data_IF_682338767718
#
_entry.id   IF_682338767718
#
_cell.length_a   1.000
_cell.length_b   1.000
_cell.length_c   1.000
_cell.angle_alpha   90.00
_cell.angle_beta   90.00
_cell.angle_gamma   90.00
#
_symmetry.space_group_name_H-M   'P 1'
#
loop_
_entity.id
_entity.type
_entity.pdbx_description
1 polymer ?
#
# COMPACT_ATOMS: atom_id res chain seq x y z
N UNK A 1 3.55 -30.50 32.52
CA UNK A 1 2.47 -29.58 31.93
C UNK A 1 2.78 -28.97 30.47
N UNK A 2 3.48 -29.66 30.02
CA UNK A 2 4.34 -29.03 29.25
C UNK A 2 3.61 -29.81 27.56
N UNK A 3 2.98 -30.93 27.64
CA UNK A 3 1.67 -31.68 27.00
C UNK A 3 0.43 -30.47 25.87
N UNK A 4 0.09 -29.93 26.82
CA UNK A 4 -0.94 -29.40 26.05
C UNK A 4 -0.49 -28.25 25.38
N UNK A 5 0.37 -27.66 25.50
CA UNK A 5 0.85 -26.30 24.80
C UNK A 5 1.51 -27.11 23.15
N UNK A 6 1.92 -28.44 23.08
CA UNK A 6 2.54 -29.27 21.91
C UNK A 6 1.55 -29.46 21.32
N UNK A 7 0.48 -29.98 21.89
CA UNK A 7 -1.08 -30.02 21.45
C UNK A 7 -1.38 -29.04 20.56
N UNK A 8 -1.82 -27.73 21.43
CA UNK A 8 -1.82 -26.57 21.34
C UNK A 8 -1.36 -26.43 20.01
N UNK A 9 0.02 -26.30 19.12
CA UNK A 9 0.59 -25.59 18.79
C UNK A 9 0.20 -26.90 17.44
N UNK A 10 0.19 -27.53 17.78
CA UNK A 10 -0.35 -28.61 16.35
C UNK A 10 -1.62 -28.17 15.67
N UNK A 11 -2.35 -28.32 16.78
CA UNK A 11 -3.97 -27.90 15.98
C UNK A 11 -3.84 -25.99 15.58
N UNK A 12 -2.83 -25.29 15.89
CA UNK A 12 -2.56 -24.06 15.58
C UNK A 12 -2.31 -24.38 13.94
N UNK A 13 -1.12 -25.14 13.98
CA UNK A 13 -0.40 -25.06 12.44
C UNK A 13 -1.18 -25.68 11.53
N UNK A 14 -1.85 -26.73 12.19
CA UNK A 14 -3.28 -27.47 10.91
C UNK A 14 -4.13 -26.46 10.84
N UNK A 15 -4.62 -25.49 11.79
CA UNK A 15 -5.66 -24.74 11.52
C UNK A 15 -5.33 -23.17 10.52
N UNK A 16 -3.88 -23.15 10.68
CA UNK A 16 -3.65 -22.46 9.79
C UNK A 16 -2.38 -23.05 8.13
N UNK A 17 -2.71 -23.99 8.22
CA UNK A 17 -2.29 -24.51 6.65
C UNK A 17 -2.55 -23.79 5.60
N UNK A 18 -2.21 -23.13 4.85
CA UNK A 18 -2.19 -22.38 3.52
C UNK A 18 -3.32 -22.63 3.04
N UNK A 19 -4.60 -22.36 2.59
CA UNK A 19 -5.79 -22.35 1.91
C UNK A 19 -5.07 -21.72 0.70
N UNK A 20 -5.44 -22.41 -0.54
CA UNK A 20 -5.15 -21.63 -1.71
C UNK A 20 -6.43 -20.58 -1.83
N UNK A 21 -6.31 -19.30 -2.09
CA UNK A 21 -7.25 -18.21 -1.89
C UNK A 21 -8.12 -18.32 -3.45
N UNK A 22 -9.42 -17.59 -3.48
CA UNK A 22 -10.01 -17.37 -4.65
C UNK A 22 -10.25 -16.67 -5.33
N UNK A 23 -9.85 -17.38 -6.58
CA UNK A 23 -9.44 -17.29 -8.29
C UNK A 23 -9.61 -15.46 -8.03
N UNK A 24 -10.74 -15.00 -7.60
CA UNK A 24 -11.56 -13.50 -7.87
C UNK A 24 -10.89 -12.91 -6.89
N UNK A 25 -10.48 -13.36 -5.48
CA UNK A 25 -9.91 -12.59 -4.13
C UNK A 25 -8.68 -10.98 -4.95
N UNK A 26 -8.13 -11.38 -5.84
CA UNK A 26 -7.10 -10.25 -6.01
C UNK A 26 -7.80 -9.27 -7.10
N UNK A 27 -8.73 -9.45 -7.80
CA UNK A 27 -9.52 -8.73 -8.21
C UNK A 27 -10.40 -8.08 -7.61
N UNK A 28 -11.02 -8.19 -6.50
CA UNK A 28 -12.07 -8.30 -6.10
C UNK A 28 -10.96 -6.78 -4.46
N UNK A 29 -9.61 -7.41 -4.20
CA UNK A 29 -9.62 -6.54 -3.58
C UNK A 29 -8.88 -5.12 -4.56
N UNK A 30 -8.33 -5.58 -5.63
CA UNK A 30 -8.13 -4.38 -6.32
C UNK A 30 -8.88 -3.34 -6.74
N UNK A 31 -10.23 -3.46 -6.89
CA UNK A 31 -11.71 -2.99 -6.58
C UNK A 31 -11.86 -2.18 -5.97
N UNK A 32 -11.89 -3.46 -4.60
CA UNK A 32 -11.89 -2.65 -3.11
C UNK A 32 -10.88 -1.25 -2.94
N UNK A 33 -9.57 -1.53 -2.92
CA UNK A 33 -8.49 -0.70 -2.75
C UNK A 33 -8.63 0.63 -3.80
N UNK A 34 -9.19 0.46 -4.96
CA UNK A 34 -9.42 1.91 -5.78
C UNK A 34 -10.34 2.62 -5.24
N UNK A 35 -11.52 2.19 -4.68
CA UNK A 35 -12.79 2.59 -4.23
C UNK A 35 -12.20 3.60 -2.97
N UNK A 36 -11.01 2.82 -1.96
CA UNK A 36 -11.31 3.40 -0.53
C UNK A 36 -9.90 5.09 -1.04
N UNK A 37 -9.23 4.31 -2.13
CA UNK A 37 -8.19 5.54 -2.93
C UNK A 37 -9.08 6.86 -2.93
N UNK A 38 -10.16 6.42 -4.03
CA UNK A 38 -10.99 7.77 -4.38
C UNK A 38 -11.81 8.16 -3.27
N UNK A 39 -12.56 7.78 -2.45
CA UNK A 39 -13.17 7.86 -1.18
C UNK A 39 -11.70 8.85 -0.53
N UNK A 40 -10.91 8.43 -0.30
CA UNK A 40 -10.08 9.09 0.48
C UNK A 40 -9.57 10.31 -0.14
N UNK A 41 -9.56 10.35 -1.61
CA UNK A 41 -9.30 11.45 -2.56
C UNK A 41 -10.21 12.76 -2.76
N UNK A 42 -11.63 12.05 -2.58
CA UNK A 42 -12.95 12.86 -2.55
C UNK A 42 -12.77 13.52 -0.93
N UNK A 43 -12.93 13.13 0.30
CA UNK A 43 -12.11 13.38 1.50
C UNK A 43 -11.47 14.63 1.25
N UNK A 44 -10.27 14.30 0.99
CA UNK A 44 -9.29 15.86 1.14
C UNK A 44 -9.59 16.71 -0.13
N UNK A 45 -9.79 16.60 -1.11
CA UNK A 45 -10.48 17.86 -2.00
C UNK A 45 -11.54 18.39 -1.08
N UNK A 46 -12.74 17.73 -0.31
CA UNK A 46 -13.57 18.63 0.27
C UNK A 46 -12.57 19.14 1.17
N UNK A 47 -11.80 18.81 1.61
CA UNK A 47 -10.91 19.73 3.02
C UNK A 47 -10.60 20.51 2.77
N UNK A 48 -10.96 21.88 3.35
CA UNK A 48 -10.26 23.34 3.20
C UNK A 48 -9.61 23.61 3.88
N UNK A 49 -8.34 24.32 3.46
CA UNK A 49 -6.93 25.04 4.42
C UNK A 49 -7.43 25.57 5.73
N UNK A 50 -8.31 26.55 5.17
CA UNK A 50 -8.83 27.06 6.18
C UNK A 50 -9.11 26.29 7.55
N UNK A 51 -9.79 25.12 7.55
CA UNK A 51 -9.89 24.28 9.11
C UNK A 51 -9.04 23.72 9.49
N UNK A 52 -7.56 23.90 8.89
CA UNK A 52 -6.18 23.49 9.75
C UNK A 52 -6.06 24.27 11.08
N UNK A 53 -6.95 25.12 11.11
CA UNK A 53 -6.89 25.82 12.53
C UNK A 53 -7.51 25.28 13.78
N UNK A 54 -8.17 24.00 13.48
CA UNK A 54 -8.52 23.62 14.45
C UNK A 54 -7.80 22.11 14.67
N UNK A 55 -7.31 21.61 15.90
CA UNK A 55 -6.66 20.02 15.43
C UNK A 55 -7.78 19.20 15.22
N UNK A 56 -8.59 19.06 16.13
CA UNK A 56 -9.84 18.41 16.00
C UNK A 56 -10.84 17.74 14.63
N UNK A 57 -10.06 19.34 14.03
CA UNK A 57 -11.14 18.71 13.06
C UNK A 57 -10.37 18.35 11.65
N UNK A 58 -8.90 18.20 12.10
CA UNK A 58 -7.97 17.05 11.26
C UNK A 58 -8.47 15.17 10.94
N UNK A 59 -9.01 15.00 12.08
CA UNK A 59 -8.81 13.31 12.67
C UNK A 59 -9.62 13.09 10.94
N UNK A 60 -10.64 13.63 10.20
CA UNK A 60 -11.06 13.16 9.24
C UNK A 60 -9.99 13.21 8.03
N UNK A 61 -9.69 14.42 7.86
CA UNK A 61 -8.53 14.05 6.38
C UNK A 61 -7.55 13.53 7.18
N UNK A 62 -7.12 13.52 7.98
CA UNK A 62 -5.71 12.82 8.53
C UNK A 62 -5.95 11.11 8.31
N UNK A 63 -6.79 10.62 8.51
CA UNK A 63 -7.90 9.11 8.02
C UNK A 63 -7.45 9.00 6.32
N UNK A 64 -8.23 9.78 5.79
CA UNK A 64 -8.08 9.72 4.76
C UNK A 64 -6.82 10.20 3.73
N UNK A 65 -5.90 10.77 4.18
CA UNK A 65 -3.83 10.69 3.96
C UNK A 65 -3.74 9.40 4.18
N UNK A 66 -3.84 8.68 5.52
CA UNK A 66 -3.62 7.44 5.32
C UNK A 66 -3.87 6.20 4.76
N UNK A 67 -5.35 6.29 4.38
CA UNK A 67 -6.36 5.19 4.41
C UNK A 67 -5.48 5.81 2.40
N UNK A 68 -5.56 6.92 1.60
CA UNK A 68 -5.34 6.97 0.73
C UNK A 68 -3.87 6.40 0.29
N UNK A 69 -3.07 6.70 1.27
CA UNK A 69 -1.59 6.34 0.76
C UNK A 69 -1.67 4.57 1.20
N UNK A 70 -1.92 3.97 1.87
CA UNK A 70 -2.43 2.98 2.36
C UNK A 70 -2.76 1.72 1.14
N UNK A 71 -4.01 2.35 0.48
CA UNK A 71 -4.68 1.96 -0.53
C UNK A 71 -3.97 2.00 -1.75
N UNK A 72 -2.86 3.27 -1.99
CA UNK A 72 -2.39 3.27 -3.00
C UNK A 72 -1.50 2.38 -2.86
N UNK A 73 -0.37 2.38 -1.88
CA UNK A 73 0.89 1.57 -1.91
C UNK A 73 0.26 -0.18 -2.18
N UNK A 74 -0.79 -0.35 -1.27
CA UNK A 74 -1.51 -1.99 -1.48
C UNK A 74 -1.44 -2.33 -2.86
N UNK A 75 -2.22 -1.38 -3.62
CA UNK A 75 -2.24 -1.06 -5.06
C UNK A 75 -1.29 -1.84 -5.90
N UNK A 76 -0.01 -1.10 -5.77
CA UNK A 76 0.91 -1.75 -6.33
C UNK A 76 1.59 -2.44 -6.05
N UNK A 77 1.64 -2.91 -4.40
CA UNK A 77 2.35 -4.61 -4.52
C UNK A 77 1.28 -5.57 -4.86
N UNK A 78 -0.13 -5.77 -5.13
CA UNK A 78 -1.10 -6.51 -5.46
C UNK A 78 -0.79 -6.54 -6.92
N UNK A 79 -0.66 -5.41 -7.55
CA UNK A 79 -0.09 -5.47 -9.28
C UNK A 79 1.59 -6.37 -9.39
N UNK A 80 2.20 -5.97 -8.99
CA UNK A 80 3.41 -6.65 -8.64
C UNK A 80 3.21 -7.67 -8.77
N UNK A 81 2.43 -8.18 -7.15
CA UNK A 81 2.36 -9.63 -6.79
C UNK A 81 1.67 -10.36 -8.43
N UNK A 82 0.41 -10.00 -8.45
CA UNK A 82 -0.38 -10.58 -9.73
C UNK A 82 0.81 -10.54 -11.36
N UNK A 83 1.34 -9.87 -11.25
CA UNK A 83 2.78 -9.72 -12.17
C UNK A 83 3.91 -10.85 -12.07
N UNK A 84 4.35 -10.70 -11.27
CA UNK A 84 4.68 -12.05 -10.78
C UNK A 84 4.39 -13.34 -10.89
N UNK A 85 3.39 -13.66 -10.92
CA UNK A 85 2.23 -14.83 -10.70
C UNK A 85 2.56 -15.03 -11.75
N UNK A 86 2.10 -14.28 -12.82
CA UNK A 86 1.71 -14.45 -14.53
C UNK A 86 3.19 -14.33 -14.91
N UNK A 87 4.32 -13.35 -14.29
CA UNK A 87 5.75 -13.80 -15.47
C UNK A 87 6.45 -15.26 -14.71
N UNK A 88 5.81 -16.16 -13.61
CA UNK A 88 6.48 -17.44 -13.41
C UNK A 88 6.17 -18.28 -14.62
N UNK A 89 5.35 -17.83 -15.72
CA UNK A 89 4.91 -18.04 -16.73
C UNK A 89 5.54 -17.88 -17.59
N UNK A 90 6.21 -16.14 -17.93
CA UNK A 90 6.90 -15.76 -19.16
C UNK A 90 7.55 -14.29 -18.41
N UNK A 91 8.69 -14.87 -18.69
CA UNK A 91 9.97 -14.04 -18.65
C UNK A 91 10.56 -12.70 -18.34
N UNK A 92 10.95 -11.87 -17.54
CA UNK A 92 11.72 -10.77 -16.87
C UNK A 92 11.77 -9.64 -17.26
N UNK A 93 11.05 -8.84 -18.46
CA UNK A 93 11.35 -7.58 -19.00
C UNK A 93 11.10 -6.10 -18.19
N UNK A 94 10.15 -6.10 -17.37
CA UNK A 94 9.04 -5.11 -17.17
C UNK A 94 9.27 -4.21 -15.33
N UNK A 95 9.67 -5.49 -14.74
CA UNK A 95 10.30 -5.09 -13.40
C UNK A 95 11.07 -3.47 -13.44
N UNK A 96 12.35 -4.18 -14.36
CA UNK A 96 13.62 -3.39 -14.76
C UNK A 96 13.15 -2.08 -15.33
N UNK A 97 12.07 -1.85 -15.75
CA UNK A 97 11.50 -0.66 -16.32
C UNK A 97 10.39 0.08 -15.31
N UNK A 98 10.16 -0.79 -14.44
CA UNK A 98 9.44 0.50 -13.49
C UNK A 98 10.32 0.77 -12.51
N UNK A 99 11.46 0.12 -11.85
CA UNK A 99 12.84 0.04 -11.00
C UNK A 99 13.30 1.36 -11.98
N UNK A 100 13.92 1.65 -13.36
CA UNK A 100 13.77 2.59 -13.69
C UNK A 100 13.20 4.34 -13.83
N UNK A 101 11.95 3.97 -14.51
CA UNK A 101 10.71 4.85 -13.92
C UNK A 101 10.70 5.65 -12.23
N UNK A 102 10.88 4.47 -11.56
CA UNK A 102 10.81 4.88 -9.80
C UNK A 102 12.25 5.75 -9.44
N UNK A 103 13.13 5.06 -10.10
CA UNK A 103 14.36 5.82 -10.11
C UNK A 103 14.88 7.21 -10.33
N UNK A 104 13.73 7.40 -11.50
CA UNK A 104 14.25 8.47 -12.65
C UNK A 104 13.37 9.77 -11.69
N UNK A 105 12.05 9.23 -11.22
CA UNK A 105 11.18 10.34 -10.25
C UNK A 105 11.78 10.59 -8.85
N UNK A 106 12.24 9.33 -8.30
CA UNK A 106 13.28 9.72 -7.16
C UNK A 106 14.12 10.47 -7.29
N UNK A 107 14.79 10.72 -8.10
CA UNK A 107 16.09 11.41 -8.66
C UNK A 107 15.74 12.80 -9.02
N UNK A 108 14.34 13.14 -9.30
CA UNK A 108 13.71 14.30 -10.27
C UNK A 108 13.68 15.03 -8.68
N UNK A 109 13.00 14.11 -8.05
CA UNK A 109 12.28 14.55 -6.74
C UNK A 109 13.72 15.11 -5.26
N UNK A 110 14.61 14.59 -5.72
CA UNK A 110 15.64 14.68 -4.64
C UNK A 110 16.43 15.98 -5.44
N UNK A 111 16.18 15.95 -6.34
CA UNK A 111 17.15 17.45 -7.31
C UNK A 111 15.47 18.52 -6.92
N UNK A 112 14.99 18.56 -6.93
CA UNK A 112 13.72 19.60 -6.62
C UNK A 112 13.93 19.81 -4.91
N UNK A 113 14.19 19.29 -4.17
CA UNK A 113 14.04 19.15 -2.90
C UNK A 113 15.32 20.19 -2.17
N UNK A 114 14.83 21.74 -1.94
CA UNK A 114 15.44 22.73 -1.88
C UNK A 114 16.99 22.68 -0.75
N UNK A 115 17.82 22.36 -1.01
CA UNK A 115 18.73 22.66 0.11
C UNK A 115 19.15 23.72 1.05
N UNK A 116 18.67 23.60 2.20
CA UNK A 116 18.67 24.57 3.32
C UNK A 116 20.10 25.01 3.27
N UNK A 117 20.49 25.93 2.33
CA UNK A 117 21.98 26.63 2.87
C UNK A 117 21.67 27.29 4.32
N UNK A 118 22.22 27.27 5.33
CA UNK A 118 22.81 27.48 6.02
C UNK A 118 23.82 28.21 5.89
N UNK A 119 23.70 29.72 5.31
CA UNK A 119 24.69 30.79 5.45
C UNK A 119 25.17 31.09 6.83
N UNK A 120 26.26 31.59 7.38
CA UNK A 120 26.50 32.56 8.32
C UNK A 120 27.60 33.22 8.02
#
# INVERSE_FOLDING_TARGET
>A
MSTGATDFEALLRQALTPVDPPEDLAARLETTLINLKELAHDELEAWELSAMRDPRNWVRPAAAVVVGAGAGTALVVLRVRRRHRARKQQSSGVLELAERTLHDVAQEARRILPGRQRSR
#
